data_IF_989782276946
#
_entry.id   IF_989782276946
#
_cell.length_a   1.000
_cell.length_b   1.000
_cell.length_c   1.000
_cell.angle_alpha   90.00
_cell.angle_beta   90.00
_cell.angle_gamma   90.00
#
_symmetry.space_group_name_H-M   'P 1'
#
loop_
_entity.id
_entity.type
_entity.pdbx_description
1 polymer ?
#
# COMPACT_ATOMS: atom_id res chain seq x y z
N UNK A 1 3.46 71.58 1.61
CA UNK A 1 4.14 70.99 2.24
C UNK A 1 3.44 70.37 3.46
N UNK A 2 4.25 69.32 3.35
CA UNK A 2 5.40 68.63 4.92
C UNK A 2 5.91 67.67 4.25
N UNK A 3 7.72 68.26 4.81
CA UNK A 3 8.68 67.55 4.31
C UNK A 3 8.65 66.54 5.68
N UNK A 4 9.55 65.58 5.29
CA UNK A 4 9.92 64.91 6.27
C UNK A 4 11.34 64.07 5.81
N UNK A 5 12.66 64.13 5.49
CA UNK A 5 13.92 63.82 5.20
C UNK A 5 14.39 62.53 6.01
N UNK A 6 15.96 62.09 5.99
CA UNK A 6 16.11 60.65 5.08
C UNK A 6 16.49 59.72 6.37
N UNK A 7 16.58 58.80 5.70
CA UNK A 7 17.50 57.62 6.55
C UNK A 7 18.03 56.49 5.68
N UNK A 8 19.46 56.69 5.33
CA UNK A 8 20.39 55.27 4.96
C UNK A 8 19.97 54.32 4.59
N UNK A 9 21.18 54.04 3.36
CA UNK A 9 21.38 53.17 2.50
C UNK A 9 21.76 51.61 3.16
N UNK A 10 21.84 50.69 2.69
CA UNK A 10 22.87 49.60 2.35
C UNK A 10 22.45 48.93 1.65
N UNK A 11 23.50 47.80 0.88
CA UNK A 11 23.93 47.50 -0.08
C UNK A 11 22.98 46.04 -0.15
N UNK A 12 22.25 45.73 -1.42
CA UNK A 12 22.27 44.58 -2.01
C UNK A 12 22.96 43.75 -2.74
N UNK A 13 23.25 42.70 -1.43
CA UNK A 13 24.61 41.54 -1.53
C UNK A 13 24.06 40.67 -2.07
N UNK A 14 24.67 40.24 -3.55
CA UNK A 14 24.72 38.98 -3.80
C UNK A 14 24.39 37.61 -3.23
N UNK A 15 23.44 37.20 -3.99
CA UNK A 15 23.07 36.01 -3.25
C UNK A 15 23.78 34.59 -4.13
N UNK A 16 24.95 34.50 -4.22
CA UNK A 16 25.86 33.31 -4.87
C UNK A 16 25.17 32.16 -4.44
N UNK A 17 24.47 31.60 -5.64
CA UNK A 17 24.08 29.62 -5.13
C UNK A 17 24.83 29.29 -5.37
N UNK A 18 25.39 28.58 -3.95
CA UNK A 18 25.94 27.48 -3.70
C UNK A 18 25.42 26.06 -3.58
N UNK A 19 24.74 25.59 -4.93
CA UNK A 19 24.48 23.98 -4.68
C UNK A 19 25.16 23.14 -4.28
N UNK A 20 25.07 23.19 -2.83
CA UNK A 20 25.37 22.18 -1.74
C UNK A 20 24.86 21.10 -2.12
N UNK A 21 24.94 19.67 -3.15
CA UNK A 21 24.68 18.34 -2.72
C UNK A 21 24.74 17.77 -1.36
N UNK A 22 23.73 18.02 -0.77
CA UNK A 22 23.45 17.05 0.37
C UNK A 22 23.18 15.94 0.01
N UNK A 23 24.41 14.90 -0.04
CA UNK A 23 23.93 13.66 0.13
C UNK A 23 23.11 13.00 1.01
N UNK A 24 21.82 12.74 0.30
CA UNK A 24 20.75 12.09 1.76
C UNK A 24 21.14 11.15 1.75
N UNK A 25 21.84 10.80 3.00
CA UNK A 25 22.03 9.34 3.75
C UNK A 25 20.21 9.26 3.77
N UNK A 26 19.64 8.09 3.04
CA UNK A 26 18.17 7.84 3.54
C UNK A 26 18.26 7.60 5.15
N UNK A 27 17.87 8.60 5.66
CA UNK A 27 17.54 8.68 7.17
C UNK A 27 16.38 7.26 7.43
N UNK A 28 16.63 6.68 8.14
CA UNK A 28 16.04 5.55 8.62
C UNK A 28 15.16 5.86 9.10
N UNK A 29 13.71 6.09 8.09
CA UNK A 29 12.21 6.64 8.68
C UNK A 29 11.77 5.60 9.57
N UNK A 30 12.51 5.44 11.01
CA UNK A 30 11.79 4.88 12.21
C UNK A 30 11.04 5.81 13.04
N UNK A 31 11.14 7.07 13.02
CA UNK A 31 10.59 8.07 13.66
C UNK A 31 10.05 9.33 12.71
N UNK A 32 9.23 9.21 11.24
CA UNK A 32 8.78 10.39 11.30
C UNK A 32 7.78 11.10 11.68
N UNK A 33 7.14 12.16 12.20
CA UNK A 33 6.29 12.89 11.85
C UNK A 33 4.94 12.64 11.11
N UNK A 34 5.24 12.01 9.93
CA UNK A 34 4.55 12.07 8.45
C UNK A 34 3.95 10.52 8.88
N UNK A 35 4.92 9.59 8.74
CA UNK A 35 4.78 8.07 8.86
C UNK A 35 3.66 8.31 10.36
N UNK A 36 3.84 8.73 11.41
CA UNK A 36 3.17 8.85 12.83
C UNK A 36 1.77 9.32 12.04
N UNK A 37 1.66 10.41 11.57
CA UNK A 37 0.15 10.86 10.93
C UNK A 37 -0.49 10.07 10.27
N UNK A 38 0.19 9.61 9.29
CA UNK A 38 -0.62 8.50 8.19
C UNK A 38 -0.93 7.32 9.24
N UNK A 39 -0.04 6.44 9.60
CA UNK A 39 -0.50 5.61 10.72
C UNK A 39 -1.86 6.05 11.61
N UNK A 40 -1.55 6.88 12.04
CA UNK A 40 -2.64 7.74 13.06
C UNK A 40 -4.15 7.32 11.84
N UNK A 41 -4.27 8.05 10.56
CA UNK A 41 -4.84 8.64 10.16
C UNK A 41 -5.92 6.76 9.50
N UNK A 42 -4.68 6.03 9.11
CA UNK A 42 -5.47 4.98 8.81
C UNK A 42 -5.65 3.91 9.87
N UNK A 43 -5.76 3.86 11.07
CA UNK A 43 -5.52 3.29 12.34
C UNK A 43 -4.66 1.81 12.21
N UNK A 44 -3.64 2.13 12.03
CA UNK A 44 -2.87 1.42 11.85
C UNK A 44 -2.36 0.86 13.94
N UNK A 45 -2.45 -0.28 13.66
CA UNK A 45 -1.82 -0.58 15.06
C UNK A 45 -0.02 0.16 15.53
N UNK A 46 0.17 0.15 16.88
CA UNK A 46 1.49 0.72 17.23
C UNK A 46 2.80 -0.54 16.95
N UNK A 47 2.07 -1.96 17.38
CA UNK A 47 2.87 -2.76 17.07
C UNK A 47 1.91 -3.54 15.83
N UNK A 48 2.62 -4.16 14.76
CA UNK A 48 2.04 -5.22 13.81
C UNK A 48 3.18 -6.43 13.22
N UNK A 49 2.43 -7.27 13.18
CA UNK A 49 2.27 -9.03 12.42
C UNK A 49 2.45 -7.96 11.34
N UNK A 50 3.52 -8.54 10.50
CA UNK A 50 3.61 -8.32 8.96
C UNK A 50 3.93 -9.48 7.90
N UNK A 51 3.11 -9.59 6.76
CA UNK A 51 3.78 -10.39 5.78
C UNK A 51 3.72 -10.25 4.33
N UNK A 52 4.66 -10.22 4.07
CA UNK A 52 4.97 -9.87 2.37
C UNK A 52 5.18 -11.45 1.83
N UNK A 53 4.81 -11.28 -0.06
CA UNK A 53 4.80 -12.24 -0.66
C UNK A 53 4.11 -12.20 -2.28
N UNK A 54 4.07 -13.06 -2.60
CA UNK A 54 2.52 -13.27 -3.81
C UNK A 54 1.32 -13.58 -3.54
N UNK A 55 0.39 -13.64 -4.32
CA UNK A 55 -1.06 -14.43 -4.54
C UNK A 55 -1.15 -14.04 -5.87
N UNK A 56 -2.53 -14.86 -6.42
CA UNK A 56 -2.89 -14.42 -7.75
C UNK A 56 -4.74 -14.70 -7.03
N UNK A 57 -4.99 -13.45 -7.91
CA UNK A 57 -6.26 -13.66 -8.24
C UNK A 57 -7.30 -14.17 -9.52
N UNK A 58 -8.25 -14.58 -9.94
CA UNK A 58 -9.09 -14.54 -10.65
C UNK A 58 -10.26 -13.48 -10.85
N UNK A 59 -10.63 -12.72 -12.09
CA UNK A 59 -11.21 -11.81 -12.55
C UNK A 59 -12.50 -12.41 -13.18
N UNK A 60 -13.95 -12.26 -12.95
CA UNK A 60 -15.43 -12.81 -13.80
C UNK A 60 -15.88 -11.77 -13.72
N UNK A 61 -16.90 -11.81 -14.51
CA UNK A 61 -18.40 -10.79 -14.87
C UNK A 61 -19.06 -11.07 -14.01
N UNK A 62 -18.86 -12.23 -13.74
CA UNK A 62 -20.62 -12.60 -12.28
C UNK A 62 -19.89 -13.29 -11.42
N UNK A 63 -20.84 -13.74 -10.50
CA UNK A 63 -20.58 -14.24 -9.08
C UNK A 63 -20.51 -15.77 -9.45
N UNK A 64 -20.98 -15.97 -10.70
CA UNK A 64 -20.94 -17.92 -11.00
C UNK A 64 -19.27 -18.12 -11.54
N UNK A 65 -18.68 -17.20 -11.50
CA UNK A 65 -16.98 -17.21 -12.01
C UNK A 65 -17.27 -17.99 -13.77
N UNK A 66 -18.14 -18.03 -14.15
CA UNK A 66 -18.12 -19.15 -15.36
C UNK A 66 -17.06 -18.00 -16.72
N UNK A 67 -17.33 -16.74 -16.82
CA UNK A 67 -16.71 -15.68 -17.63
C UNK A 67 -15.66 -14.81 -17.09
N UNK A 68 -14.66 -14.80 -17.57
CA UNK A 68 -13.68 -13.81 -17.39
C UNK A 68 -13.60 -12.49 -17.26
N UNK A 69 -13.24 -11.44 -16.65
CA UNK A 69 -13.29 -10.31 -17.08
C UNK A 69 -11.88 -9.56 -17.46
N UNK A 70 -11.82 -9.79 -18.45
CA UNK A 70 -10.61 -9.38 -18.98
C UNK A 70 -10.28 -7.92 -19.11
N UNK A 71 -11.15 -7.34 -18.88
CA UNK A 71 -10.88 -5.62 -18.43
C UNK A 71 -11.16 -5.30 -17.44
N UNK A 72 -11.40 -5.76 -16.32
CA UNK A 72 -11.45 -5.56 -14.94
C UNK A 72 -10.08 -5.94 -14.54
N UNK A 73 -9.97 -7.10 -14.57
CA UNK A 73 -8.22 -7.59 -14.43
C UNK A 73 -7.51 -6.78 -14.86
N UNK A 74 -7.56 -6.34 -16.08
CA UNK A 74 -6.20 -5.20 -17.07
C UNK A 74 -6.93 -3.90 -15.96
N UNK A 75 -7.48 -3.30 -15.47
CA UNK A 75 -7.77 -1.98 -15.09
C UNK A 75 -7.43 -2.18 -13.43
N UNK A 76 -7.27 -3.19 -12.70
CA UNK A 76 -7.01 -3.49 -11.11
C UNK A 76 -5.39 -3.48 -11.90
N UNK A 77 -4.61 -4.48 -12.50
CA UNK A 77 -3.19 -4.38 -12.83
C UNK A 77 -2.70 -3.19 -13.15
N UNK A 78 -3.37 -2.26 -13.59
CA UNK A 78 -2.42 -1.16 -13.99
C UNK A 78 -2.88 -0.21 -13.16
N UNK A 79 -4.26 -0.09 -12.64
CA UNK A 79 -3.96 0.54 -10.86
C UNK A 79 -2.96 0.56 -10.40
N UNK A 80 -2.95 -0.23 -9.98
CA UNK A 80 -1.72 -1.16 -8.67
C UNK A 80 -0.42 -1.04 -9.17
N UNK A 81 -0.60 -1.03 -10.51
CA UNK A 81 1.30 -0.83 -11.05
C UNK A 81 1.67 1.01 -11.06
N UNK A 82 0.49 1.63 -11.60
CA UNK A 82 0.54 2.77 -11.55
C UNK A 82 0.33 3.71 -10.30
N UNK A 83 -0.61 3.14 -9.52
CA UNK A 83 -0.57 3.73 -8.16
C UNK A 83 -0.66 3.46 -6.86
N UNK A 84 -0.11 1.77 -6.75
CA UNK A 84 -0.41 1.08 -5.92
C UNK A 84 -1.92 1.23 -4.87
N UNK A 85 -1.98 0.27 -4.11
CA UNK A 85 -3.30 -0.09 -3.64
C UNK A 85 -3.02 -0.61 -1.88
N UNK A 86 -3.56 0.85 -1.31
CA UNK A 86 -4.25 0.27 0.20
C UNK A 86 -5.25 0.07 0.42
N UNK A 87 -5.60 -1.06 0.79
CA UNK A 87 -6.81 -1.34 1.06
C UNK A 87 -6.92 -1.59 2.91
N UNK A 88 -7.38 -0.57 3.60
CA UNK A 88 -7.51 -0.43 5.22
C UNK A 88 -8.28 -1.35 5.56
N UNK A 89 -9.23 -2.38 5.29
CA UNK A 89 -9.88 -3.36 5.18
C UNK A 89 -10.00 -4.65 4.75
N UNK A 90 -8.79 -4.83 4.73
CA UNK A 90 -8.52 -6.12 3.78
C UNK A 90 -9.03 -7.53 3.62
N UNK A 91 -9.82 -8.05 3.52
CA UNK A 91 -10.45 -9.36 3.37
C UNK A 91 -11.01 -9.43 4.56
N UNK A 92 -11.84 -8.56 5.53
CA UNK A 92 -12.39 -8.53 6.31
C UNK A 92 -13.68 -9.79 6.82
N UNK A 93 -14.15 -10.28 5.33
CA UNK A 93 -14.56 -11.54 5.11
C UNK A 93 -14.07 -12.62 5.74
N UNK A 94 -13.01 -12.98 5.69
CA UNK A 94 -12.03 -13.99 6.44
C UNK A 94 -11.16 -13.91 7.54
N UNK A 95 -10.64 -12.94 7.21
CA UNK A 95 -9.92 -12.15 8.36
C UNK A 95 -9.83 -11.69 9.37
N UNK A 96 -11.06 -10.62 9.34
CA UNK A 96 -11.71 -10.32 10.56
C UNK A 96 -11.13 -8.60 10.15
N UNK A 97 -11.54 -7.74 10.79
CA UNK A 97 -11.17 -6.16 10.59
C UNK A 97 -9.76 -5.90 11.14
N UNK A 98 -9.22 -4.76 10.30
CA UNK A 98 -8.25 -4.09 11.18
C UNK A 98 -6.60 -4.68 10.53
N UNK A 99 -7.26 -5.70 9.20
CA UNK A 99 -5.97 -6.14 8.18
C UNK A 99 -5.85 -4.87 7.59
N UNK A 100 -4.86 -4.55 7.00
CA UNK A 100 -4.38 -3.60 5.95
C UNK A 100 -3.50 -4.19 5.51
N UNK A 101 -3.90 -4.12 3.55
CA UNK A 101 -3.16 -4.34 2.44
C UNK A 101 -2.46 -3.68 1.78
N UNK A 102 -1.45 -3.93 1.40
CA UNK A 102 -0.66 -2.54 0.45
C UNK A 102 -0.23 -3.58 -0.92
N UNK A 103 -0.35 -3.70 -1.71
CA UNK A 103 -0.20 -3.90 -3.63
C UNK A 103 0.61 -3.11 -3.83
N UNK A 104 1.88 -3.23 -4.48
CA UNK A 104 2.73 -2.21 -5.06
C UNK A 104 3.39 -2.92 -6.58
N UNK A 105 2.95 -4.24 -6.98
CA UNK A 105 2.85 -4.70 -8.34
C UNK A 105 1.79 -5.81 -8.67
N UNK A 106 1.83 -6.19 -9.71
CA UNK A 106 0.63 -6.78 -10.79
C UNK A 106 1.24 -7.19 -11.66
N UNK A 107 1.34 -8.49 -12.22
CA UNK A 107 1.66 -8.82 -13.51
C UNK A 107 0.16 -9.84 -13.96
N UNK A 108 -0.08 -9.74 -15.57
CA UNK A 108 -1.26 -10.80 -15.87
C UNK A 108 -0.51 -11.87 -16.27
N UNK A 109 -0.84 -12.72 -15.85
CA UNK A 109 -0.16 -14.20 -16.05
C UNK A 109 -0.90 -15.06 -16.66
N UNK A 110 -2.79 -15.34 -16.57
CA UNK A 110 -3.13 -15.74 -17.93
C UNK A 110 -4.54 -15.17 -18.18
N UNK A 111 -5.03 -15.38 -19.19
CA UNK A 111 -6.42 -14.70 -19.25
C UNK A 111 -7.46 -14.03 -18.20
N UNK A 112 -7.98 -15.00 -17.56
CA UNK A 112 -8.61 -14.85 -16.48
C UNK A 112 -7.67 -14.62 -14.62
N UNK A 113 -6.35 -14.71 -14.91
CA UNK A 113 -5.80 -14.51 -13.51
C UNK A 113 -4.35 -13.38 -13.57
N UNK A 114 -4.29 -12.64 -12.71
CA UNK A 114 -3.43 -11.90 -12.21
C UNK A 114 -2.55 -12.40 -11.19
N UNK A 115 -0.98 -11.70 -11.04
CA UNK A 115 -0.14 -12.19 -9.65
C UNK A 115 -0.05 -11.11 -9.26
N UNK A 116 -0.02 -10.61 -8.25
CA UNK A 116 0.01 -9.44 -7.43
C UNK A 116 1.41 -9.63 -6.15
N UNK A 117 1.53 -8.67 -5.60
CA UNK A 117 2.63 -8.37 -4.89
C UNK A 117 2.34 -8.01 -3.05
N UNK A 118 2.78 -8.26 -2.50
CA UNK A 118 2.15 -7.28 -1.28
C UNK A 118 2.53 -7.05 -0.16
N UNK A 119 2.25 -6.31 0.81
CA UNK A 119 2.79 -6.74 2.10
C UNK A 119 1.46 -6.21 3.14
N UNK A 120 1.44 -7.04 4.29
CA UNK A 120 -0.19 -7.09 5.12
C UNK A 120 0.47 -7.39 6.37
N UNK A 121 -0.10 -6.13 6.62
CA UNK A 121 -0.01 -5.79 8.32
C UNK A 121 -1.46 -5.84 8.91
N UNK A 122 -1.37 -6.59 10.22
CA UNK A 122 -2.60 -6.62 11.30
C UNK A 122 -1.85 -6.34 12.32
N UNK A 123 -3.26 -6.31 13.21
CA UNK A 123 -2.47 -5.98 14.91
C UNK A 123 -2.30 -7.26 15.72
N UNK A 124 -3.20 -8.42 15.56
CA UNK A 124 -3.05 -9.81 15.65
C UNK A 124 -1.64 -10.78 14.77
N UNK A 125 -1.29 -11.61 15.17
CA UNK A 125 -0.61 -13.22 15.05
C UNK A 125 -1.08 -13.83 13.74
N UNK A 126 -2.64 -14.11 14.67
CA UNK A 126 -3.34 -15.07 14.09
C UNK A 126 -3.97 -14.84 12.50
N UNK A 127 -4.11 -13.60 12.42
CA UNK A 127 -4.61 -12.45 11.49
C UNK A 127 -3.42 -13.53 10.05
N UNK A 128 -2.31 -13.05 10.62
CA UNK A 128 -1.17 -13.34 9.54
C UNK A 128 -0.63 -14.81 9.49
N UNK A 129 -1.45 -15.51 10.44
CA UNK A 129 -1.28 -16.89 10.74
C UNK A 129 -1.97 -17.36 9.44
N UNK A 130 -3.15 -16.82 9.38
CA UNK A 130 -4.72 -17.36 8.72
C UNK A 130 -4.03 -17.19 7.42
N UNK A 131 -3.81 -15.90 7.12
CA UNK A 131 -3.28 -15.35 5.74
C UNK A 131 -2.29 -16.12 4.84
N UNK A 132 -1.39 -16.76 5.95
CA UNK A 132 -0.29 -17.08 5.05
C UNK A 132 -0.06 -18.87 5.26
N UNK A 133 -1.55 -19.50 5.73
CA UNK A 133 -1.90 -20.83 5.71
C UNK A 133 -2.42 -21.20 4.14
N UNK A 134 -1.65 -22.28 3.16
CA UNK A 134 -2.02 -22.72 1.96
C UNK A 134 -3.59 -23.31 1.74
N UNK A 135 -4.11 -24.02 3.47
CA UNK A 135 -5.40 -24.03 3.52
C UNK A 135 -6.73 -23.28 3.24
N UNK A 136 -6.21 -21.45 3.90
CA UNK A 136 -6.87 -20.57 3.77
C UNK A 136 -7.69 -20.45 2.59
N UNK A 137 -9.14 -20.32 2.38
CA UNK A 137 -10.04 -20.38 1.23
C UNK A 137 -10.74 -19.10 1.64
N UNK A 138 -10.84 -18.25 0.13
CA UNK A 138 -11.62 -17.37 0.10
C UNK A 138 -13.16 -17.01 -0.68
N UNK A 139 -13.78 -16.27 -0.37
CA UNK A 139 -15.13 -16.72 -1.24
C UNK A 139 -14.55 -14.98 -2.36
N UNK A 140 -15.82 -15.35 -3.44
CA UNK A 140 -15.82 -14.57 -4.62
C UNK A 140 -16.01 -13.38 -4.40
N UNK A 141 -15.54 -12.34 -4.18
CA UNK A 141 -16.12 -10.59 -3.49
C UNK A 141 -15.98 -10.23 -4.82
N UNK A 142 -17.35 -8.94 -4.96
CA UNK A 142 -17.74 -7.89 -6.03
C UNK A 142 -16.87 -7.00 -5.86
N UNK A 143 -15.35 -6.19 -6.98
CA UNK A 143 -15.25 -5.09 -6.38
C UNK A 143 -15.96 -4.23 -7.85
N UNK A 144 -16.70 -3.14 -7.06
CA UNK A 144 -17.32 -2.13 -7.47
C UNK A 144 -16.53 -1.04 -8.39
N UNK A 145 -14.97 -1.24 -8.07
CA UNK A 145 -14.11 0.02 -9.22
C UNK A 145 -13.88 -0.28 -10.31
N UNK A 146 -13.79 -1.89 -10.42
CA UNK A 146 -13.18 -2.42 -11.89
C UNK A 146 -15.00 -3.15 -12.52
N UNK A 147 -15.89 -3.12 -11.97
CA UNK A 147 -16.83 -3.95 -12.43
C UNK A 147 -16.90 -5.46 -12.75
N UNK A 148 -15.95 -6.10 -11.54
CA UNK A 148 -15.29 -7.63 -11.68
C UNK A 148 -15.85 -8.31 -10.14
N UNK A 149 -16.36 -9.44 -10.55
CA UNK A 149 -15.61 -10.87 -9.19
C UNK A 149 -14.24 -11.13 -8.92
N UNK A 150 -13.86 -10.84 -7.96
CA UNK A 150 -12.57 -11.72 -7.75
C UNK A 150 -12.61 -12.44 -6.80
N UNK A 151 -11.81 -13.71 -6.96
CA UNK A 151 -11.51 -14.88 -6.10
C UNK A 151 -10.10 -14.78 -5.95
N UNK A 152 -9.36 -14.60 -4.79
CA UNK A 152 -8.14 -14.55 -4.24
C UNK A 152 -7.88 -15.86 -4.35
N UNK A 153 -6.72 -16.88 -4.87
CA UNK A 153 -6.03 -17.88 -4.68
C UNK A 153 -5.10 -17.64 -2.86
N UNK A 154 -5.31 -18.87 -2.32
CA UNK A 154 -4.24 -18.78 -1.20
C UNK A 154 -2.81 -17.79 -1.42
N UNK A 155 -2.08 -17.18 -0.08
CA UNK A 155 -1.65 -16.48 -0.33
C UNK A 155 -0.36 -17.01 -0.31
N UNK A 156 0.82 -17.26 -0.88
CA UNK A 156 2.44 -17.25 -0.75
C UNK A 156 3.12 -15.88 -0.16
N UNK A 157 3.27 -16.53 1.11
CA UNK A 157 3.70 -15.26 1.81
C UNK A 157 5.31 -15.75 2.51
N UNK A 158 6.35 -15.36 1.86
CA UNK A 158 7.69 -15.22 1.82
C UNK A 158 8.69 -14.95 3.11
N UNK A 159 8.49 -14.14 3.13
CA UNK A 159 8.56 -13.32 5.14
C UNK A 159 7.72 -12.89 5.66
N UNK A 160 7.70 -13.48 6.83
CA UNK A 160 6.77 -12.80 7.79
C UNK A 160 7.68 -12.22 8.89
N UNK A 161 7.12 -11.29 9.54
CA UNK A 161 7.66 -9.98 10.32
C UNK A 161 7.31 -10.30 11.66
N UNK A 162 7.64 -9.95 12.81
CA UNK A 162 7.33 -9.91 14.21
C UNK A 162 7.41 -8.36 14.69
N UNK A 163 6.43 -7.54 15.41
CA UNK A 163 6.86 -6.14 15.63
C UNK A 163 7.99 -5.65 16.66
N UNK A 164 8.67 -6.68 17.00
CA UNK A 164 9.70 -6.69 17.70
C UNK A 164 10.87 -6.81 16.62
N UNK A 165 11.01 -7.14 15.14
CA UNK A 165 12.15 -7.51 14.43
C UNK A 165 12.57 -5.83 14.15
N UNK A 166 12.12 -4.50 14.33
CA UNK A 166 12.56 -3.68 13.96
C UNK A 166 12.99 -2.80 14.84
N UNK A 167 13.66 -3.12 16.21
CA UNK A 167 14.16 -2.82 17.55
C UNK A 167 15.75 -3.55 17.20
#
# INVERSE_FOLDING_TARGET
>A
MVQLTPSTAMLLVTLTAMSASIGVSAATVTNSLLLSSISSQLSVPASTWSANGTHTAKGFTSKSADTASINGLKQDCDNINLNKKLATDFRNDVLGAGVIGFFYKCEKISDDTNKYWFTISAGDKAQIDQLCDPDTKYPIVYDQQHDTWFIDEPFDCTRRTNPTDFF
#
